data_IF_044906389385
#
_entry.id   IF_044906389385
#
_cell.length_a   1.000
_cell.length_b   1.000
_cell.length_c   1.000
_cell.angle_alpha   90.00
_cell.angle_beta   90.00
_cell.angle_gamma   90.00
#
_symmetry.space_group_name_H-M   'P 1'
#
loop_
_entity.id
_entity.type
_entity.pdbx_description
1 polymer ?
#
# COMPACT_ATOMS: atom_id res chain seq x y z
N UNK A 1 -9.90 1.91 -12.15
CA UNK A 1 -8.82 2.84 -12.28
C UNK A 1 -7.70 1.85 -12.84
N UNK A 2 -7.02 3.02 -13.54
CA UNK A 2 -5.98 2.45 -14.18
C UNK A 2 -4.09 3.30 -13.77
N UNK A 3 -3.76 2.08 -13.26
CA UNK A 3 -2.37 2.25 -12.52
C UNK A 3 -1.03 2.21 -14.25
N UNK A 4 -0.30 3.77 -13.62
CA UNK A 4 0.74 4.16 -14.86
C UNK A 4 1.80 1.97 -14.75
N UNK A 5 1.55 2.33 -13.59
CA UNK A 5 3.04 1.09 -13.04
C UNK A 5 2.79 1.01 -11.62
N UNK A 6 2.82 -0.35 -11.24
CA UNK A 6 2.83 -1.24 -10.19
C UNK A 6 4.30 -2.01 -9.91
N UNK A 7 4.91 -1.99 -8.91
CA UNK A 7 6.27 -2.59 -8.31
C UNK A 7 5.88 -3.27 -7.24
N UNK A 8 5.89 -4.27 -7.56
CA UNK A 8 6.19 -5.50 -6.61
C UNK A 8 7.57 -5.31 -5.83
N UNK A 9 7.61 -5.14 -4.36
CA UNK A 9 8.81 -5.69 -3.52
C UNK A 9 9.13 -6.71 -3.42
N UNK A 10 9.82 -7.82 -2.97
CA UNK A 10 10.05 -8.69 -2.11
C UNK A 10 11.91 -8.64 -2.18
N UNK A 11 12.00 -9.80 -1.06
CA UNK A 11 13.28 -10.08 -0.50
C UNK A 11 14.40 -10.78 -1.75
N UNK A 12 13.57 -11.38 -2.74
CA UNK A 12 14.38 -12.03 -3.88
C UNK A 12 14.25 -11.63 -4.96
N UNK A 13 14.35 -11.86 -6.19
CA UNK A 13 13.90 -11.25 -7.45
C UNK A 13 12.61 -12.61 -8.46
N UNK A 14 12.93 -13.72 -7.66
CA UNK A 14 11.98 -15.01 -7.80
C UNK A 14 10.75 -14.63 -6.86
N UNK A 15 11.01 -14.16 -5.64
CA UNK A 15 9.50 -14.00 -5.32
C UNK A 15 8.77 -13.15 -5.51
N UNK A 16 9.58 -11.48 -5.87
CA UNK A 16 8.78 -10.47 -6.42
C UNK A 16 8.26 -11.19 -7.99
N UNK A 17 8.86 -12.06 -9.05
CA UNK A 17 7.99 -12.53 -10.12
C UNK A 17 6.99 -13.19 -9.59
N UNK A 18 7.51 -13.77 -8.67
CA UNK A 18 6.14 -15.16 -7.97
C UNK A 18 4.72 -14.39 -7.97
N UNK A 19 5.02 -13.29 -7.32
CA UNK A 19 3.56 -12.66 -7.08
C UNK A 19 2.73 -11.93 -7.97
N UNK A 20 3.96 -11.18 -8.84
CA UNK A 20 3.47 -10.73 -10.27
C UNK A 20 2.92 -11.96 -11.02
N UNK A 21 2.96 -12.82 -10.81
CA UNK A 21 2.57 -13.71 -11.66
C UNK A 21 1.33 -14.10 -11.45
N UNK A 22 0.97 -13.66 -9.96
CA UNK A 22 -0.31 -14.06 -9.74
C UNK A 22 -1.66 -13.20 -9.91
N UNK A 23 -0.83 -11.93 -9.74
CA UNK A 23 -1.50 -10.37 -10.48
C UNK A 23 -2.40 -10.84 -12.06
N UNK A 24 -3.74 -10.37 -11.57
CA UNK A 24 -4.66 -10.61 -12.96
C UNK A 24 -4.29 -9.88 -14.14
N UNK A 25 -4.10 -11.09 -15.44
CA UNK A 25 -4.17 -10.45 -16.82
C UNK A 25 -4.16 -9.80 -17.41
N UNK A 26 -5.53 -9.30 -17.06
CA UNK A 26 -5.79 -7.52 -17.56
C UNK A 26 -5.14 -6.57 -16.60
N UNK A 27 -4.90 -6.73 -15.80
CA UNK A 27 -3.82 -5.63 -15.58
C UNK A 27 -2.68 -5.96 -15.95
N UNK A 28 -1.91 -7.07 -16.23
CA UNK A 28 -0.54 -6.96 -17.19
C UNK A 28 -0.30 -6.44 -18.31
N UNK A 29 -1.38 -6.10 -19.10
CA UNK A 29 -1.95 -6.16 -20.06
C UNK A 29 -1.62 -4.30 -20.71
N UNK A 30 -2.30 -3.92 -19.47
CA UNK A 30 -2.67 -2.49 -19.10
C UNK A 30 -1.66 -1.51 -18.50
N UNK A 31 -0.80 -2.09 -17.24
CA UNK A 31 -0.25 -1.54 -16.38
C UNK A 31 1.32 -2.17 -17.01
N UNK A 32 2.15 -1.08 -16.13
CA UNK A 32 3.80 -1.67 -15.74
C UNK A 32 3.76 -2.31 -14.63
N UNK A 33 3.82 -3.98 -14.95
CA UNK A 33 4.18 -4.46 -13.95
C UNK A 33 5.58 -4.87 -13.52
N UNK A 34 6.08 -4.59 -12.41
CA UNK A 34 7.74 -4.56 -12.02
C UNK A 34 7.58 -5.39 -10.78
N UNK A 35 8.74 -6.77 -10.74
CA UNK A 35 9.27 -7.03 -10.31
C UNK A 35 10.57 -6.23 -9.04
N UNK A 36 10.73 -6.07 -7.85
CA UNK A 36 11.69 -5.12 -7.43
C UNK A 36 12.56 -6.02 -6.33
N UNK A 37 13.47 -7.20 -6.42
CA UNK A 37 14.35 -7.39 -5.33
C UNK A 37 14.42 -6.51 -4.26
N UNK A 38 14.78 -6.33 -3.01
CA UNK A 38 15.41 -5.85 -2.02
C UNK A 38 16.88 -5.42 -2.42
N UNK A 39 17.59 -4.51 -2.64
CA UNK A 39 18.54 -3.56 -3.01
C UNK A 39 19.49 -4.72 -2.82
N UNK A 40 19.68 -5.23 -1.61
CA UNK A 40 20.58 -6.18 -0.33
C UNK A 40 20.42 -7.54 0.14
N UNK A 41 21.02 -7.88 0.48
CA UNK A 41 20.74 -9.02 1.49
C UNK A 41 20.47 -8.52 3.21
N UNK A 42 20.93 -7.06 3.37
CA UNK A 42 20.45 -6.14 4.17
C UNK A 42 19.10 -5.50 4.36
N UNK A 43 18.48 -6.08 5.32
CA UNK A 43 17.04 -5.46 5.87
C UNK A 43 16.83 -4.09 5.51
N UNK A 44 17.00 -3.34 4.76
CA UNK A 44 16.96 -2.20 4.21
C UNK A 44 15.50 -1.46 4.95
N UNK A 45 14.50 -1.80 5.24
CA UNK A 45 13.05 -1.62 5.65
C UNK A 45 12.38 -1.24 4.50
N UNK A 46 11.11 -0.68 4.51
CA UNK A 46 10.08 -0.08 3.97
C UNK A 46 10.17 0.99 2.62
N UNK A 47 11.03 1.96 3.95
CA UNK A 47 11.14 2.70 3.25
C UNK A 47 11.96 3.03 1.77
N UNK A 48 13.24 1.94 2.23
CA UNK A 48 14.53 2.45 1.21
C UNK A 48 13.82 1.21 0.39
N UNK A 49 12.85 0.11 0.20
CA UNK A 49 12.52 -0.49 -0.46
C UNK A 49 11.21 -0.06 -2.02
N UNK A 50 10.76 1.13 -0.79
CA UNK A 50 10.03 2.02 -1.58
C UNK A 50 10.35 2.88 -2.45
N UNK A 51 11.88 3.34 -2.15
CA UNK A 51 12.58 4.37 -2.67
C UNK A 51 13.41 3.26 -3.98
N UNK A 52 13.75 2.39 -4.05
CA UNK A 52 14.25 1.26 -4.93
C UNK A 52 13.11 1.05 -6.23
N UNK A 53 12.01 0.96 -5.34
CA UNK A 53 10.24 0.67 -6.42
C UNK A 53 10.38 1.71 -7.53
N UNK A 54 10.55 2.97 -6.65
CA UNK A 54 10.74 3.85 -7.24
C UNK A 54 11.67 4.25 -8.60
N UNK A 55 12.71 4.02 -8.20
CA UNK A 55 13.86 4.02 -9.06
C UNK A 55 13.64 3.23 -10.12
N UNK A 56 13.54 2.08 -10.16
CA UNK A 56 13.40 1.13 -10.92
C UNK A 56 11.98 1.52 -12.08
N UNK A 57 10.91 2.18 -11.69
CA UNK A 57 9.75 2.65 -12.25
C UNK A 57 9.97 4.26 -13.19
N UNK A 58 11.05 4.06 -12.24
CA UNK A 58 11.40 5.84 -13.11
C UNK A 58 12.36 5.47 -13.97
N UNK A 59 13.56 4.28 -14.13
CA UNK A 59 14.26 3.44 -15.48
C UNK A 59 13.20 3.57 -16.13
N UNK A 60 12.05 2.55 -16.11
CA UNK A 60 11.28 1.68 -16.89
C UNK A 60 10.45 2.76 -17.73
N UNK A 61 10.04 3.74 -16.76
CA UNK A 61 9.29 4.87 -17.69
C UNK A 61 9.70 5.87 -18.05
N UNK A 62 11.34 5.73 -18.13
CA UNK A 62 11.79 6.82 -18.78
C UNK A 62 12.44 6.08 -20.13
N UNK A 63 12.77 4.81 -19.97
CA UNK A 63 13.16 4.13 -21.47
C UNK A 63 11.97 3.69 -22.21
N UNK A 64 10.50 3.40 -21.92
CA UNK A 64 9.42 3.48 -22.57
C UNK A 64 9.29 4.76 -23.09
N UNK A 65 9.55 6.02 -23.28
CA UNK A 65 9.47 7.16 -23.35
C UNK A 65 10.48 7.76 -24.14
N UNK A 66 11.58 6.87 -24.38
CA UNK A 66 12.77 7.32 -25.59
C UNK A 66 13.90 7.76 -24.40
N UNK A 67 13.59 8.54 -23.48
CA UNK A 67 14.98 8.93 -22.83
C UNK A 67 16.36 8.21 -22.82
N UNK A 68 17.51 8.54 -23.08
CA UNK A 68 18.43 7.49 -22.56
C UNK A 68 18.99 7.98 -21.22
N UNK A 69 18.32 8.70 -20.89
CA UNK A 69 19.13 8.75 -18.62
C UNK A 69 17.76 8.73 -18.44
N UNK A 70 18.11 8.42 -17.40
CA UNK A 70 16.73 8.99 -16.02
C UNK A 70 16.29 9.69 -16.34
N UNK A 71 14.50 10.28 -16.56
CA UNK A 71 13.83 11.60 -15.95
C UNK A 71 12.78 11.28 -15.16
N UNK A 72 12.70 12.47 -14.74
CA UNK A 72 11.79 12.60 -13.86
C UNK A 72 10.38 12.78 -14.68
N UNK A 73 10.46 13.50 -15.89
CA UNK A 73 9.08 13.54 -16.91
C UNK A 73 7.87 13.03 -16.91
N UNK A 74 8.45 11.53 -17.24
CA UNK A 74 7.39 10.43 -17.39
C UNK A 74 6.73 10.07 -16.00
N UNK A 75 7.05 10.58 -14.61
CA UNK A 75 6.72 10.19 -13.52
C UNK A 75 5.68 11.11 -12.91
N UNK A 76 5.70 12.89 -14.02
CA UNK A 76 5.09 13.63 -13.50
C UNK A 76 3.31 13.33 -13.53
N UNK A 77 3.04 12.83 -14.84
CA UNK A 77 1.69 12.19 -14.95
C UNK A 77 1.40 11.05 -14.64
N UNK A 78 2.22 9.93 -14.10
CA UNK A 78 2.10 8.87 -13.13
C UNK A 78 1.09 8.41 -12.24
N UNK A 79 0.59 7.70 -12.18
CA UNK A 79 -0.04 6.77 -10.94
C UNK A 79 0.62 5.03 -10.68
N UNK A 80 1.55 5.30 -9.68
CA UNK A 80 2.13 4.37 -9.44
C UNK A 80 2.03 3.24 -8.19
N UNK A 81 1.64 2.20 -8.18
CA UNK A 81 1.16 1.51 -6.76
C UNK A 81 2.78 0.83 -6.82
N UNK A 82 2.91 0.93 -5.40
CA UNK A 82 4.09 0.22 -4.84
C UNK A 82 3.61 -0.73 -3.87
N UNK A 83 3.59 -1.94 -4.11
CA UNK A 83 3.31 -3.19 -3.14
C UNK A 83 4.00 -4.04 -2.35
N UNK A 84 4.11 -3.93 -1.31
CA UNK A 84 5.63 -4.76 -0.50
C UNK A 84 4.55 -5.81 -0.31
N UNK A 85 5.23 -7.16 -0.61
CA UNK A 85 5.08 -8.65 -0.34
C UNK A 85 5.36 -8.79 1.32
N UNK A 86 5.72 -7.94 2.00
CA UNK A 86 6.18 -8.87 3.40
C UNK A 86 7.20 -9.59 3.57
N UNK A 87 7.90 -9.67 4.36
CA UNK A 87 9.07 -10.83 4.42
C UNK A 87 8.14 -12.00 5.03
N UNK A 88 9.00 -13.23 4.61
CA UNK A 88 8.68 -14.03 4.98
C UNK A 88 7.88 -14.74 6.42
N UNK A 89 7.10 -15.00 6.38
CA UNK A 89 5.80 -15.02 7.58
C UNK A 89 7.04 -15.24 8.92
N UNK A 90 7.10 -14.80 9.65
CA UNK A 90 7.22 -14.75 10.70
C UNK A 90 5.68 -14.24 11.74
N UNK A 91 5.27 -15.72 11.90
CA UNK A 91 4.26 -15.89 12.82
C UNK A 91 2.57 -15.61 12.72
N UNK A 92 2.21 -15.70 11.42
CA UNK A 92 1.02 -15.73 11.23
C UNK A 92 0.45 -15.54 10.06
N UNK A 93 1.07 -16.52 8.84
CA UNK A 93 0.88 -16.80 7.84
C UNK A 93 0.13 -18.19 7.92
N UNK A 94 -0.73 -18.32 7.59
CA UNK A 94 -1.13 -19.65 7.22
C UNK A 94 -0.50 -21.14 6.63
N UNK A 95 0.64 -20.41 5.67
CA UNK A 95 1.80 -21.15 4.82
C UNK A 95 2.97 -20.92 5.41
N UNK A 96 3.56 -21.00 6.23
CA UNK A 96 5.26 -20.78 6.35
C UNK A 96 6.40 -21.06 5.16
N UNK A 97 5.70 -21.50 4.28
CA UNK A 97 6.47 -22.10 2.94
C UNK A 97 6.65 -20.71 2.06
N UNK A 98 5.23 -20.54 1.71
CA UNK A 98 4.57 -18.93 1.03
C UNK A 98 4.69 -17.82 1.29
N UNK A 99 5.27 -16.65 0.84
CA UNK A 99 5.16 -15.34 0.67
C UNK A 99 3.77 -15.19 1.52
N UNK A 100 3.86 -14.07 2.14
CA UNK A 100 2.13 -13.69 2.52
C UNK A 100 1.22 -13.30 1.59
N UNK A 101 2.28 -12.62 0.40
CA UNK A 101 1.07 -12.07 -0.51
C UNK A 101 0.39 -13.23 -1.25
N UNK A 102 0.93 -13.94 -1.20
CA UNK A 102 0.34 -15.27 -2.43
C UNK A 102 -0.45 -16.12 -1.45
N UNK A 103 -0.69 -15.71 -0.05
CA UNK A 103 -1.43 -16.43 0.59
C UNK A 103 -3.48 -16.23 -0.54
N UNK A 104 -4.34 -17.33 -0.45
CA UNK A 104 -5.71 -17.27 -0.62
C UNK A 104 -6.42 -16.58 0.20
N UNK A 105 -7.24 -15.94 -0.18
CA UNK A 105 -8.38 -15.56 0.46
C UNK A 105 -9.47 -16.16 0.18
N UNK A 106 -10.52 -16.55 0.44
CA UNK A 106 -11.41 -16.60 -0.38
C UNK A 106 -12.44 -15.14 -0.26
N UNK A 107 -13.23 -15.12 -1.51
CA UNK A 107 -13.72 -13.59 -1.38
C UNK A 107 -14.76 -14.39 -2.14
N UNK A 108 -16.20 -13.58 -2.44
CA UNK A 108 -17.54 -13.65 -3.04
C UNK A 108 -17.50 -13.68 -4.60
N UNK A 109 -17.61 -14.38 -5.60
CA UNK A 109 -17.16 -14.00 -6.76
C UNK A 109 -17.97 -12.86 -7.47
N UNK A 110 -17.59 -13.09 -8.30
CA UNK A 110 -18.18 -11.99 -9.47
C UNK A 110 -20.13 -12.39 -9.79
N UNK A 111 -19.49 -13.40 -9.82
CA UNK A 111 -21.18 -14.78 -10.17
C UNK A 111 -21.59 -15.07 -8.56
N UNK A 112 -23.53 -14.19 -8.55
CA UNK A 112 -23.99 -14.64 -7.21
C UNK A 112 -23.70 -15.90 -6.64
N UNK A 113 -23.70 -16.63 -5.57
CA UNK A 113 -23.30 -17.79 -5.28
C UNK A 113 -21.78 -18.53 -5.26
N UNK A 114 -21.18 -17.66 -6.09
CA UNK A 114 -19.57 -18.35 -6.48
C UNK A 114 -18.31 -17.95 -5.27
N UNK A 115 -17.45 -18.67 -5.22
CA UNK A 115 -16.65 -17.83 -4.14
C UNK A 115 -15.32 -17.85 -5.01
N UNK A 116 -14.59 -16.98 -5.66
CA UNK A 116 -13.12 -16.68 -6.05
C UNK A 116 -12.18 -16.60 -4.91
N UNK A 117 -11.14 -17.61 -5.03
CA UNK A 117 -10.12 -17.26 -4.30
C UNK A 117 -8.85 -16.48 -4.83
N UNK A 118 -8.66 -15.07 -4.33
CA UNK A 118 -7.58 -14.58 -4.99
C UNK A 118 -6.62 -14.39 -3.88
N UNK A 119 -5.49 -13.72 -4.60
CA UNK A 119 -4.43 -14.10 -3.64
C UNK A 119 -4.36 -12.49 -2.80
N UNK A 120 -3.49 -12.34 -1.27
CA UNK A 120 -3.58 -11.46 -0.42
C UNK A 120 -2.77 -9.76 -1.54
N UNK A 121 -2.19 -10.34 -2.50
CA UNK A 121 -1.63 -9.17 -3.31
C UNK A 121 -2.83 -8.57 -4.36
N UNK A 122 -3.43 -9.50 -5.35
CA UNK A 122 -4.48 -9.29 -6.25
C UNK A 122 -5.71 -8.39 -4.75
N UNK A 123 -5.76 -8.85 -3.77
CA UNK A 123 -6.89 -8.26 -2.77
C UNK A 123 -6.40 -6.85 -2.73
N UNK A 124 -4.69 -6.65 -2.31
CA UNK A 124 -4.61 -5.33 -2.08
C UNK A 124 -4.21 -4.37 -2.90
N UNK A 125 -4.10 -4.83 -4.62
CA UNK A 125 -4.19 -3.98 -5.64
C UNK A 125 -5.50 -3.77 -6.24
N UNK A 126 -6.76 -4.67 -5.85
CA UNK A 126 -8.26 -4.68 -6.05
C UNK A 126 -8.75 -3.57 -5.08
N UNK A 127 -8.14 -3.53 -3.86
CA UNK A 127 -8.65 -2.48 -3.22
C UNK A 127 -8.09 -0.92 -2.92
N UNK A 128 -6.83 -1.32 -3.53
CA UNK A 128 -6.10 -0.03 -4.00
C UNK A 128 -6.73 0.53 -4.94
N UNK A 129 -6.67 0.11 -5.68
CA UNK A 129 -7.34 0.58 -7.21
C UNK A 129 -8.90 0.90 -7.14
N UNK A 130 -9.54 0.59 -6.23
CA UNK A 130 -11.33 0.96 -5.95
C UNK A 130 -11.09 2.24 -5.19
N UNK A 131 -10.16 2.70 -3.78
CA UNK A 131 -10.32 3.10 -2.81
C UNK A 131 -9.46 4.59 -3.64
N UNK A 132 -8.31 4.71 -4.33
CA UNK A 132 -7.76 5.52 -5.10
C UNK A 132 -7.71 5.50 -6.33
N UNK A 133 -9.44 5.49 -6.77
CA UNK A 133 -10.02 5.50 -8.12
C UNK A 133 -10.06 7.06 -9.03
N UNK A 134 -9.91 8.18 -8.29
CA UNK A 134 -9.67 9.43 -8.11
C UNK A 134 -8.66 10.19 -7.82
N UNK A 135 -7.68 9.40 -7.65
CA UNK A 135 -6.48 10.07 -6.84
C UNK A 135 -5.72 10.84 -8.33
N UNK A 136 -5.00 11.57 -7.78
CA UNK A 136 -4.41 12.86 -9.03
C UNK A 136 -2.85 12.06 -9.19
N UNK A 137 -2.10 12.14 -10.21
CA UNK A 137 -1.02 11.45 -10.05
C UNK A 137 -0.18 11.63 -8.71
N UNK A 138 0.86 10.41 -8.77
CA UNK A 138 1.33 10.66 -7.74
C UNK A 138 2.05 8.53 -7.27
N UNK A 139 2.23 8.75 -5.82
CA UNK A 139 2.44 7.09 -5.73
C UNK A 139 1.76 6.83 -4.51
N UNK A 140 0.91 5.77 -4.35
CA UNK A 140 0.34 4.90 -3.73
C UNK A 140 1.17 3.74 -2.88
N UNK A 141 1.22 3.16 -1.58
CA UNK A 141 2.11 2.39 -0.99
C UNK A 141 1.02 1.35 -0.12
N UNK A 142 1.36 0.19 -0.50
CA UNK A 142 0.50 -0.52 0.41
C UNK A 142 1.25 -1.87 0.75
N UNK A 143 0.92 -2.84 1.64
CA UNK A 143 1.78 -4.07 1.97
C UNK A 143 0.60 -4.96 2.38
N UNK A 144 0.81 -6.08 1.60
CA UNK A 144 0.15 -7.39 1.79
C UNK A 144 0.10 -8.22 3.23
N UNK A 145 0.92 -7.46 4.38
CA UNK A 145 0.59 -8.13 5.53
C UNK A 145 -0.55 -7.43 6.42
N UNK A 146 -1.16 -6.29 5.73
CA UNK A 146 -2.39 -6.24 6.30
C UNK A 146 -3.52 -6.45 5.26
N UNK A 147 -4.96 -6.84 5.56
CA UNK A 147 -6.21 -7.05 5.29
C UNK A 147 -7.12 -5.78 5.48
N UNK A 148 -7.34 -5.02 4.25
CA UNK A 148 -8.18 -4.15 4.35
C UNK A 148 -9.59 -4.39 3.86
N UNK A 149 -10.04 -4.45 4.82
CA UNK A 149 -11.67 -4.14 4.61
C UNK A 149 -12.37 -3.13 4.60
N UNK A 150 -12.33 -2.59 3.24
CA UNK A 150 -13.39 -1.11 3.44
C UNK A 150 -14.59 -1.32 2.93
N UNK A 151 -15.44 -1.19 3.30
CA UNK A 151 -16.95 -1.27 2.72
C UNK A 151 -17.12 -0.46 1.41
N UNK A 152 -17.74 -1.14 0.44
CA UNK A 152 -17.82 -0.29 -1.04
C UNK A 152 -18.63 1.15 -1.20
N UNK A 153 -19.09 1.63 0.10
CA UNK A 153 -19.48 2.52 0.13
C UNK A 153 -18.75 4.13 0.72
N UNK A 154 -17.25 3.18 0.97
CA UNK A 154 -16.52 4.13 1.42
C UNK A 154 -15.36 5.01 0.38
N UNK A 155 -14.98 6.29 -0.39
CA UNK A 155 -14.72 6.54 -1.05
C UNK A 155 -13.32 7.66 -0.32
N UNK A 156 -12.00 7.69 -0.97
CA UNK A 156 -11.97 8.95 -0.50
C UNK A 156 -12.18 10.24 -1.30
N UNK A 157 -11.93 11.10 -0.39
CA UNK A 157 -12.45 12.31 -0.96
C UNK A 157 -11.18 12.81 -1.98
N UNK A 158 -11.29 12.90 -3.15
CA UNK A 158 -9.86 13.57 -3.98
C UNK A 158 -9.89 14.65 -4.03
N UNK A 159 -10.40 15.69 -3.52
CA UNK A 159 -9.70 16.98 -3.14
C UNK A 159 -9.20 17.07 -1.75
N UNK A 160 -9.30 16.17 -0.60
CA UNK A 160 -8.06 15.88 0.01
C UNK A 160 -6.90 15.59 -0.36
N UNK A 161 -6.44 14.88 -1.02
CA UNK A 161 -5.30 14.34 -1.95
C UNK A 161 -5.03 15.39 -2.81
N UNK A 162 -5.55 16.49 -3.64
CA UNK A 162 -5.03 17.20 -4.13
C UNK A 162 -4.51 18.60 -3.00
N UNK A 163 -5.07 18.70 -1.98
CA UNK A 163 -4.22 20.11 -0.90
C UNK A 163 -2.96 19.46 0.00
N UNK A 164 -2.48 18.36 0.02
CA UNK A 164 -1.95 17.81 0.68
C UNK A 164 -0.59 16.84 0.52
N UNK A 165 0.59 16.71 0.84
CA UNK A 165 2.10 16.48 0.06
C UNK A 165 1.69 14.76 0.01
N UNK A 166 0.84 14.19 1.28
CA UNK A 166 0.61 12.94 1.51
C UNK A 166 -0.53 12.77 2.33
N UNK A 167 -0.84 11.10 2.83
CA UNK A 167 -2.05 10.54 3.09
C UNK A 167 -1.72 9.44 3.85
N UNK A 168 -2.10 9.46 4.92
CA UNK A 168 -1.89 7.85 5.43
C UNK A 168 -3.34 7.23 5.76
N UNK A 169 -3.75 6.09 5.10
CA UNK A 169 -5.66 5.43 5.62
C UNK A 169 -4.93 5.18 7.34
N UNK A 170 -5.63 5.40 8.17
CA UNK A 170 -5.92 4.87 9.19
C UNK A 170 -6.84 4.61 9.33
N UNK A 171 -7.57 3.90 10.44
CA UNK A 171 -8.96 3.02 11.14
C UNK A 171 -9.26 3.50 12.45
N UNK A 172 -10.57 3.44 12.60
CA UNK A 172 -11.02 3.68 13.87
C UNK A 172 -10.85 1.98 14.61
N UNK A 173 -10.14 2.19 16.17
CA UNK A 173 -10.02 1.10 16.26
C UNK A 173 -10.27 1.57 18.38
N UNK A 174 -10.19 0.48 18.66
CA UNK A 174 -10.44 0.17 20.17
C UNK A 174 -8.92 0.52 20.75
N UNK A 175 -8.88 0.81 22.09
CA UNK A 175 -7.62 1.38 23.06
C UNK A 175 -6.64 -0.06 22.70
N UNK A 176 -7.48 -1.37 22.72
CA UNK A 176 -6.43 -2.79 22.92
C UNK A 176 -5.80 -3.00 21.66
N UNK A 177 -6.60 -2.29 20.42
CA UNK A 177 -5.63 -3.02 19.07
C UNK A 177 -4.61 -1.83 19.14
N UNK A 178 -5.14 -0.57 19.48
CA UNK A 178 -4.17 0.51 19.46
C UNK A 178 -2.66 1.06 20.03
N UNK A 179 -2.70 0.22 21.65
CA UNK A 179 -1.60 -0.31 22.01
C UNK A 179 -0.34 -1.35 21.09
N UNK A 180 -0.91 -1.64 20.36
CA UNK A 180 -0.12 -2.67 19.82
C UNK A 180 0.14 -2.48 18.16
N UNK A 181 -0.16 -1.04 17.61
CA UNK A 181 0.14 -0.58 16.47
C UNK A 181 0.54 1.10 16.83
N UNK A 182 0.69 1.57 15.28
CA UNK A 182 1.31 3.06 15.35
C UNK A 182 -0.27 3.65 15.53
N UNK A 183 -0.59 4.53 16.03
CA UNK A 183 -1.75 5.43 16.28
C UNK A 183 -1.36 6.90 15.73
N UNK A 184 -2.27 7.54 14.77
CA UNK A 184 -2.04 8.57 14.06
C UNK A 184 -2.36 10.33 15.17
N UNK A 185 -1.27 10.57 15.31
CA UNK A 185 -1.70 12.21 16.50
C UNK A 185 -1.66 12.78 15.21
N UNK A 186 -2.50 14.13 15.77
CA UNK A 186 -3.10 15.38 14.92
C UNK A 186 -1.89 16.19 15.14
N UNK A 187 -1.65 17.26 14.26
CA UNK A 187 -0.47 17.94 14.25
C UNK A 187 -0.83 19.32 15.60
N UNK A 188 -1.95 19.11 15.22
CA UNK A 188 -2.62 20.04 16.66
C UNK A 188 -4.42 19.61 17.15
N UNK A 189 -4.79 20.10 18.01
CA UNK A 189 -6.27 19.34 18.67
C UNK A 189 -7.07 19.99 17.11
N UNK A 190 -7.69 18.96 16.65
CA UNK A 190 -9.17 18.77 15.66
C UNK A 190 -8.59 19.53 14.63
N UNK A 191 -7.32 19.03 13.90
CA UNK A 191 -6.30 19.07 12.70
C UNK A 191 -6.78 18.02 12.15
N UNK A 192 -6.82 17.80 10.83
CA UNK A 192 -6.85 16.72 10.11
C UNK A 192 -5.56 16.60 9.69
N UNK A 193 -4.72 16.78 10.09
CA UNK A 193 -2.94 17.11 9.33
C UNK A 193 -2.13 16.09 10.15
N UNK A 194 -1.39 15.60 9.92
CA UNK A 194 -0.64 14.65 10.76
C UNK A 194 0.50 14.94 11.27
N UNK A 195 0.34 15.09 12.79
CA UNK A 195 1.62 15.72 13.93
C UNK A 195 2.83 14.52 13.40
N UNK A 196 2.72 13.06 14.21
CA UNK A 196 3.26 12.21 14.15
C UNK A 196 2.19 10.75 14.36
N UNK A 197 3.25 9.80 14.57
CA UNK A 197 2.71 8.64 14.78
C UNK A 197 3.03 8.16 15.65
N UNK A 198 2.41 7.65 16.99
CA UNK A 198 2.71 7.15 18.25
C UNK A 198 2.62 5.66 18.12
N UNK A 199 4.12 4.84 18.19
CA UNK A 199 3.80 3.43 17.74
C UNK A 199 3.92 2.74 19.62
N UNK A 200 3.00 1.72 19.50
CA UNK A 200 3.04 1.06 20.73
C UNK A 200 3.28 2.06 21.59
N UNK A 201 2.35 2.89 21.81
CA UNK A 201 2.26 3.94 22.90
C UNK A 201 1.41 3.00 24.21
N UNK A 202 2.13 3.52 24.88
CA UNK A 202 1.05 3.46 26.53
C UNK A 202 -0.25 3.83 26.42
N UNK A 203 -0.69 3.39 27.62
CA UNK A 203 -2.45 3.64 27.40
C UNK A 203 -2.47 5.07 28.02
N UNK A 204 -1.91 5.69 28.51
CA UNK A 204 -1.64 6.84 29.28
C UNK A 204 -1.05 7.68 28.22
N UNK A 205 -0.43 7.73 27.32
CA UNK A 205 0.42 8.36 26.02
C UNK A 205 -1.12 8.51 24.99
N UNK A 206 -1.49 7.22 24.96
CA UNK A 206 -2.80 7.56 24.02
C UNK A 206 -3.93 7.89 24.43
N UNK A 207 -4.31 7.99 25.64
CA UNK A 207 -5.15 8.85 25.82
C UNK A 207 -5.95 9.88 25.61
N UNK A 208 -4.81 10.94 25.37
CA UNK A 208 -5.08 12.34 24.66
C UNK A 208 -5.22 12.27 23.11
N UNK A 209 -5.17 11.04 22.50
CA UNK A 209 -5.22 10.62 21.61
C UNK A 209 -6.82 10.31 20.74
N UNK A 210 -7.26 9.92 21.79
CA UNK A 210 -9.14 9.30 21.33
C UNK A 210 -9.87 10.16 20.69
N UNK A 211 -10.10 9.97 19.76
CA UNK A 211 -11.39 10.65 18.90
C UNK A 211 -12.45 10.72 20.13
N UNK A 212 -13.45 11.80 19.85
CA UNK A 212 -14.94 12.04 20.86
C UNK A 212 -15.99 10.74 20.95
N UNK A 213 -15.35 9.79 19.69
CA UNK A 213 -16.76 8.46 19.78
C UNK A 213 -15.52 7.34 20.61
N UNK A 214 -13.91 7.41 21.13
CA UNK A 214 -13.58 7.00 21.98
C UNK A 214 -12.96 5.67 20.95
N UNK A 215 -12.61 6.01 19.86
CA UNK A 215 -11.70 4.97 18.84
C UNK A 215 -10.23 5.90 18.96
N UNK A 216 -9.85 5.12 18.34
CA UNK A 216 -8.05 5.34 18.12
C UNK A 216 -7.71 5.40 16.48
N UNK A 217 -6.96 6.64 15.67
CA UNK A 217 -6.84 6.08 14.20
C UNK A 217 -5.68 5.82 14.14
N UNK A 218 -6.02 4.30 14.00
CA UNK A 218 -4.88 2.95 13.90
C UNK A 218 -4.30 2.98 12.51
N UNK A 219 -2.93 3.42 12.69
CA UNK A 219 -2.27 3.86 10.75
C UNK A 219 -2.65 1.96 10.43
N UNK A 220 -2.88 2.06 8.97
CA UNK A 220 -3.31 0.64 7.82
C UNK A 220 -1.91 1.22 7.32
N UNK A 221 -1.52 -0.14 6.87
CA UNK A 221 -0.59 -0.35 5.73
C UNK A 221 -0.09 0.28 4.52
N UNK A 222 -1.33 1.51 4.32
CA UNK A 222 -1.53 2.41 2.90
C UNK A 222 -0.86 3.71 3.25
N UNK A 223 0.03 4.10 2.21
CA UNK A 223 0.34 5.65 2.03
C UNK A 223 0.13 6.38 1.18
N UNK A 224 -0.30 7.13 0.89
CA UNK A 224 -0.10 8.30 -0.41
C UNK A 224 0.57 9.35 -0.39
N UNK A 225 1.38 9.39 -1.42
CA UNK A 225 2.20 10.58 -1.31
C UNK A 225 1.68 11.74 -3.26
N UNK A 226 1.52 12.70 -3.05
CA UNK A 226 0.92 13.42 -4.31
C UNK A 226 2.50 13.93 -5.33
N UNK A 227 2.42 13.65 -6.11
CA UNK A 227 3.08 14.49 -7.03
C UNK A 227 4.60 14.42 -6.97
N UNK A 228 4.89 14.71 -8.19
CA UNK A 228 7.06 14.09 -8.57
C UNK A 228 7.29 15.90 -8.88
#
# INVERSE_FOLDING_TARGET
MRWTAIAVTAPTQEAANEVCSTLPSALQESTVLLAVPDATSLKVGSGAATLNALLTVAEELSARAGFSTLSAEPLRDARVLVLHSGASARGGSPNPCLPQALTSLPTVGTVPGETEAVSMAEWAVRTASRLFDDMPPGLVVCSTDSLLLIPSTVALQPDVLREVAGAVVAVPQSLEVAVEHGVCAPAAAGSDLLGSIVYRGSREQLATLASPDGTYPVRQGAVVARGW
#
